data_IF_524859567448
#
_entry.id   IF_524859567448
#
_cell.length_a   1.000
_cell.length_b   1.000
_cell.length_c   1.000
_cell.angle_alpha   90.00
_cell.angle_beta   90.00
_cell.angle_gamma   90.00
#
_symmetry.space_group_name_H-M   'P 1'
#
loop_
_entity.id
_entity.type
_entity.pdbx_description
1 polymer ?
#
# COMPACT_ATOMS: atom_id res chain seq x y z
N UNK A 1 31.96 -9.25 6.68
CA UNK A 1 31.50 -9.36 5.37
C UNK A 1 33.41 -9.93 5.11
N UNK A 2 33.03 -11.70 4.70
CA UNK A 2 34.23 -12.20 3.87
C UNK A 2 34.34 -12.68 2.96
N UNK A 3 35.06 -12.12 1.51
CA UNK A 3 34.88 -12.19 0.08
C UNK A 3 36.53 -12.97 -0.18
N UNK A 4 36.62 -13.92 0.17
CA UNK A 4 37.24 -14.62 -0.01
C UNK A 4 37.14 -15.46 -1.05
N UNK A 5 38.24 -15.63 -2.06
CA UNK A 5 37.85 -16.56 -3.30
C UNK A 5 36.97 -15.93 -4.61
N UNK A 6 36.37 -14.94 -4.58
CA UNK A 6 35.48 -13.97 -5.28
C UNK A 6 36.50 -13.92 -6.59
N UNK A 7 35.87 -13.48 -8.18
CA UNK A 7 36.42 -13.22 -8.92
C UNK A 7 37.24 -11.87 -8.94
N UNK A 8 36.74 -11.24 -7.67
CA UNK A 8 38.16 -10.03 -7.60
C UNK A 8 39.22 -10.13 -7.05
N UNK A 9 39.36 -11.37 -5.66
CA UNK A 9 40.21 -11.85 -5.21
C UNK A 9 41.16 -12.76 -6.37
N UNK A 10 40.11 -13.04 -7.15
CA UNK A 10 41.63 -14.06 -8.36
C UNK A 10 42.01 -13.14 -9.18
N UNK A 11 41.54 -11.96 -9.94
CA UNK A 11 41.96 -10.92 -10.83
C UNK A 11 42.76 -9.68 -10.31
N UNK A 12 43.12 -9.65 -8.98
CA UNK A 12 43.82 -9.15 -8.08
C UNK A 12 44.40 -9.44 -6.90
N UNK A 13 45.61 -9.99 -6.67
CA UNK A 13 46.61 -10.30 -5.29
C UNK A 13 46.54 -9.28 -4.54
N UNK A 14 46.06 -7.64 -4.67
CA UNK A 14 45.82 -6.97 -3.42
C UNK A 14 44.68 -6.99 -2.97
N UNK A 15 43.61 -6.83 -4.02
CA UNK A 15 42.22 -7.29 -3.24
C UNK A 15 42.02 -8.95 -2.22
N UNK A 16 43.13 -9.83 -2.69
CA UNK A 16 43.11 -11.02 -1.99
C UNK A 16 43.71 -10.87 -0.92
N UNK A 17 44.72 -10.24 -0.43
CA UNK A 17 45.61 -9.58 0.61
C UNK A 17 44.46 -8.91 1.53
N UNK A 18 43.88 -8.26 1.21
CA UNK A 18 42.78 -7.37 2.03
C UNK A 18 41.98 -8.32 2.66
N UNK A 19 41.54 -9.05 1.83
CA UNK A 19 40.31 -10.41 2.42
C UNK A 19 40.81 -11.05 3.33
N UNK A 20 41.76 -11.22 3.55
CA UNK A 20 42.77 -11.90 4.88
C UNK A 20 42.64 -10.62 5.62
N UNK A 21 42.86 -9.48 6.01
CA UNK A 21 42.48 -8.82 7.18
C UNK A 21 41.33 -9.58 7.94
N UNK A 22 41.62 -10.15 9.09
CA UNK A 22 40.38 -10.30 10.30
C UNK A 22 39.51 -9.31 10.71
N UNK A 23 40.14 -7.90 11.07
CA UNK A 23 39.20 -6.80 11.62
C UNK A 23 37.91 -6.55 10.59
N UNK A 24 36.86 -6.57 10.51
CA UNK A 24 35.87 -6.17 9.81
C UNK A 24 36.02 -4.58 9.47
N UNK A 25 36.17 -3.51 10.42
CA UNK A 25 36.52 -2.29 9.90
C UNK A 25 37.95 -1.60 9.08
N UNK A 26 39.05 -2.35 9.83
CA UNK A 26 40.05 -2.45 9.15
C UNK A 26 40.13 -2.82 7.69
N UNK A 27 39.49 -4.03 7.34
CA UNK A 27 39.47 -4.55 6.24
C UNK A 27 38.48 -3.76 5.55
N UNK A 28 37.34 -3.24 5.42
CA UNK A 28 36.69 -2.37 4.74
C UNK A 28 37.42 -0.56 4.75
N UNK A 29 38.05 -0.25 5.35
CA UNK A 29 38.38 0.75 5.20
C UNK A 29 39.93 0.31 3.89
N UNK A 30 40.86 -0.62 4.09
CA UNK A 30 41.85 -0.62 3.54
C UNK A 30 41.57 -1.13 2.17
N UNK A 31 40.30 -1.99 1.76
CA UNK A 31 39.54 -2.12 0.92
C UNK A 31 39.19 -0.90 -0.18
N UNK A 32 38.04 0.31 0.45
CA UNK A 32 38.15 1.35 0.04
C UNK A 32 39.05 2.48 -0.27
N UNK A 33 40.25 2.61 0.73
CA UNK A 33 41.14 3.19 -0.10
C UNK A 33 42.24 2.71 -1.01
N UNK A 34 41.90 1.11 -1.41
CA UNK A 34 43.09 0.62 -2.46
C UNK A 34 41.91 0.88 -3.54
N UNK A 35 40.87 1.06 -3.61
CA UNK A 35 39.61 0.90 -4.64
C UNK A 35 39.63 2.78 -5.50
N UNK A 36 40.40 3.46 -4.21
CA UNK A 36 40.69 5.04 -4.71
C UNK A 36 40.97 5.47 -5.76
N UNK A 37 41.86 4.60 -6.28
CA UNK A 37 42.80 4.74 -7.68
C UNK A 37 42.69 3.18 -8.16
N UNK A 38 42.01 2.45 -7.75
CA UNK A 38 41.95 1.42 -8.96
C UNK A 38 41.42 1.49 -10.13
N UNK A 39 42.49 1.31 -10.65
CA UNK A 39 41.75 0.65 -12.71
C UNK A 39 41.55 -0.88 -12.64
N UNK A 40 40.72 -1.51 -13.09
CA UNK A 40 40.21 -2.82 -13.29
C UNK A 40 41.52 -3.65 -14.43
N UNK A 41 41.92 -4.86 -14.22
CA UNK A 41 42.85 -4.83 -15.11
C UNK A 41 41.71 -5.79 -16.41
N UNK A 42 41.87 -5.20 -17.13
CA UNK A 42 41.92 -5.56 -18.71
C UNK A 42 40.70 -4.15 -19.70
N UNK A 43 40.33 -2.97 -18.43
CA UNK A 43 40.25 -1.88 -19.41
C UNK A 43 41.31 -0.83 -19.63
N UNK A 44 41.91 -1.07 -20.79
CA UNK A 44 42.93 -0.64 -21.24
C UNK A 44 42.96 1.11 -21.17
N UNK A 45 43.38 1.36 -19.96
CA UNK A 45 43.76 2.43 -19.59
C UNK A 45 45.47 2.68 -20.45
N UNK A 46 45.97 2.96 -21.01
CA UNK A 46 47.42 3.25 -21.72
C UNK A 46 48.59 3.49 -20.53
N UNK A 47 49.39 2.47 -20.43
CA UNK A 47 50.76 2.37 -19.97
C UNK A 47 51.58 3.87 -20.84
N UNK A 48 52.31 4.53 -20.36
CA UNK A 48 52.65 5.88 -20.82
C UNK A 48 53.62 5.24 -21.52
N UNK A 49 53.72 5.83 -23.10
CA UNK A 49 53.98 5.32 -24.43
C UNK A 49 55.81 5.69 -24.63
N UNK A 50 56.48 5.10 -24.54
CA UNK A 50 57.52 4.92 -25.22
C UNK A 50 57.57 5.35 -26.77
N UNK A 51 58.14 5.97 -27.09
CA UNK A 51 57.74 6.55 -28.31
C UNK A 51 58.62 5.62 -29.33
N UNK A 52 58.30 4.96 -29.72
CA UNK A 52 58.47 4.25 -31.40
C UNK A 52 57.93 3.27 -32.14
N UNK A 53 57.39 3.63 -33.21
CA UNK A 53 56.71 2.84 -34.41
C UNK A 53 55.41 1.79 -33.89
N UNK A 54 54.48 1.88 -35.06
CA UNK A 54 54.40 2.13 -36.66
C UNK A 54 52.98 2.16 -37.10
N UNK A 55 52.84 2.98 -37.85
CA UNK A 55 51.43 3.59 -39.11
C UNK A 55 51.24 2.31 -39.28
N UNK A 56 50.15 1.93 -39.04
CA UNK A 56 49.18 1.20 -39.98
C UNK A 56 47.69 1.34 -39.42
N UNK A 57 47.27 2.66 -40.14
CA UNK A 57 45.51 2.64 -39.99
C UNK A 57 44.70 1.71 -40.05
N UNK A 58 44.00 0.95 -39.55
CA UNK A 58 43.20 0.13 -39.49
C UNK A 58 41.94 0.86 -39.42
N UNK A 59 40.96 1.41 -39.73
CA UNK A 59 39.61 1.85 -39.59
C UNK A 59 38.97 1.15 -38.32
N UNK A 60 39.24 1.98 -37.30
CA UNK A 60 38.28 1.38 -36.23
C UNK A 60 36.86 1.62 -36.16
N UNK A 61 36.20 0.71 -36.28
CA UNK A 61 34.55 0.72 -36.07
C UNK A 61 34.39 1.29 -34.87
N UNK A 62 33.31 1.87 -34.76
CA UNK A 62 33.11 2.63 -33.24
C UNK A 62 32.54 1.99 -32.71
N UNK A 63 33.35 1.98 -31.13
CA UNK A 63 32.94 1.57 -30.36
C UNK A 63 31.52 1.06 -30.12
N UNK A 64 30.35 0.28 -29.73
CA UNK A 64 29.06 0.28 -29.76
C UNK A 64 28.89 1.44 -28.38
N UNK A 65 28.04 2.40 -28.72
CA UNK A 65 27.62 2.89 -27.65
C UNK A 65 27.30 2.17 -26.18
N UNK A 66 27.79 2.78 -25.37
CA UNK A 66 27.27 1.95 -24.40
C UNK A 66 25.81 2.32 -23.62
N UNK A 67 25.23 1.29 -23.97
CA UNK A 67 23.71 0.86 -23.20
C UNK A 67 23.63 2.50 -22.53
N UNK A 68 22.51 3.25 -22.38
CA UNK A 68 22.13 3.98 -21.04
C UNK A 68 22.49 3.26 -19.77
N UNK A 69 23.02 3.79 -19.29
CA UNK A 69 23.49 2.63 -17.83
C UNK A 69 21.86 3.66 -16.71
N UNK A 70 20.56 2.62 -16.93
CA UNK A 70 20.08 2.54 -15.83
C UNK A 70 20.65 3.02 -14.64
N UNK A 71 20.13 4.32 -13.31
CA UNK A 71 20.58 4.58 -12.24
C UNK A 71 20.74 2.92 -11.42
N UNK A 72 21.24 2.36 -10.83
CA UNK A 72 21.41 1.37 -9.98
C UNK A 72 20.10 1.65 -8.89
N UNK A 73 19.64 0.23 -8.97
CA UNK A 73 18.32 0.87 -7.87
C UNK A 73 18.48 1.09 -6.84
N UNK A 74 20.03 1.01 -6.20
CA UNK A 74 19.72 0.97 -4.94
C UNK A 74 21.06 2.29 -5.04
N UNK A 75 21.24 3.23 -4.58
CA UNK A 75 22.41 4.03 -3.97
C UNK A 75 22.93 3.84 -2.46
N UNK A 76 23.94 3.04 -1.93
CA UNK A 76 24.31 2.98 -0.73
C UNK A 76 24.57 4.34 -0.05
N UNK A 77 24.11 4.48 1.41
CA UNK A 77 23.95 6.07 2.23
C UNK A 77 24.85 5.45 3.14
N UNK A 78 25.26 6.29 3.92
CA UNK A 78 26.06 5.92 4.83
C UNK A 78 25.72 6.91 6.28
N UNK A 79 24.64 6.18 6.84
CA UNK A 79 24.13 7.15 8.30
C UNK A 79 25.39 5.98 9.51
N UNK A 80 25.62 6.63 10.74
CA UNK A 80 26.16 6.40 11.70
C UNK A 80 26.82 5.26 11.70
N UNK A 81 27.78 5.44 10.05
CA UNK A 81 29.09 4.86 9.90
C UNK A 81 28.72 3.59 9.76
N UNK A 82 27.34 3.53 9.49
CA UNK A 82 27.13 1.85 8.86
C UNK A 82 26.16 2.17 6.86
N UNK A 83 26.51 1.25 6.63
CA UNK A 83 26.40 1.49 5.03
C UNK A 83 24.52 0.97 5.07
N UNK A 84 23.68 1.91 4.77
CA UNK A 84 22.62 1.56 4.84
C UNK A 84 21.99 1.32 3.23
N UNK A 85 20.83 0.86 3.12
CA UNK A 85 20.34 1.00 2.04
C UNK A 85 19.24 2.16 1.66
N UNK A 86 20.16 2.83 0.79
CA UNK A 86 19.71 4.31 0.60
C UNK A 86 18.53 3.68 -0.71
N UNK A 87 17.81 4.61 -0.21
CA UNK A 87 16.88 4.53 -2.17
C UNK A 87 16.99 5.10 -3.06
N UNK A 88 16.98 3.85 -4.43
CA UNK A 88 17.18 5.09 -5.13
C UNK A 88 16.67 6.16 -5.09
N UNK A 89 16.88 7.00 -6.51
CA UNK A 89 16.42 8.67 -6.02
C UNK A 89 15.18 8.53 -6.91
N UNK A 90 14.09 8.80 -5.83
CA UNK A 90 12.73 9.14 -6.00
C UNK A 90 12.06 8.82 -6.85
N UNK A 91 11.15 7.96 -7.71
CA UNK A 91 10.86 8.06 -8.90
C UNK A 91 9.70 9.18 -9.24
N UNK A 92 9.70 9.78 -10.30
CA UNK A 92 8.92 10.79 -10.50
C UNK A 92 7.33 9.92 -10.28
N UNK A 93 6.30 10.77 -9.74
CA UNK A 93 4.82 10.69 -9.60
C UNK A 93 4.49 9.90 -10.34
N UNK A 94 4.88 10.57 -12.05
CA UNK A 94 3.84 9.39 -13.27
C UNK A 94 4.42 7.91 -13.17
N UNK A 95 6.16 8.16 -13.32
CA UNK A 95 6.68 6.56 -13.06
C UNK A 95 6.34 5.80 -11.79
N UNK A 96 6.11 6.00 -10.90
CA UNK A 96 5.69 5.00 -9.20
C UNK A 96 3.87 4.78 -9.64
N UNK A 97 3.07 6.03 -10.46
CA UNK A 97 2.05 5.69 -10.41
C UNK A 97 1.92 3.99 -11.45
N UNK A 98 2.73 4.44 -13.22
CA UNK A 98 2.83 3.48 -13.70
C UNK A 98 2.88 2.23 -13.08
N UNK A 99 4.18 2.18 -12.53
CA UNK A 99 4.39 0.96 -11.73
C UNK A 99 3.76 -0.04 -10.97
N UNK A 100 2.71 1.10 -10.11
CA UNK A 100 1.75 0.33 -9.38
C UNK A 100 0.78 0.20 -10.08
N UNK A 101 0.06 0.99 -11.28
CA UNK A 101 -0.75 0.15 -12.66
C UNK A 101 -0.51 -1.26 -12.69
N UNK A 102 0.94 -1.02 -13.21
CA UNK A 102 1.85 -2.91 -14.01
C UNK A 102 1.47 -4.05 -13.13
N UNK A 103 1.70 -3.50 -11.36
CA UNK A 103 1.87 -4.19 -9.92
C UNK A 103 0.23 -4.46 -10.22
N UNK A 104 -0.56 -3.84 -10.42
CA UNK A 104 -2.20 -4.07 -10.19
C UNK A 104 -2.34 -4.89 -11.59
N UNK A 105 -2.09 -4.61 -12.52
CA UNK A 105 -2.64 -5.87 -13.63
C UNK A 105 -1.97 -6.94 -13.63
N UNK A 106 -0.46 -7.18 -12.78
CA UNK A 106 0.53 -8.62 -12.41
C UNK A 106 -0.71 -8.80 -11.68
N UNK A 107 -0.86 -8.16 -10.50
CA UNK A 107 -1.82 -9.45 -9.39
C UNK A 107 -3.71 -9.56 -9.77
N UNK A 108 -4.30 -9.08 -10.68
CA UNK A 108 -4.89 -9.30 -11.57
C UNK A 108 -5.33 -10.62 -11.93
N UNK A 109 -3.62 -10.58 -12.99
CA UNK A 109 -3.97 -11.77 -13.69
C UNK A 109 -3.39 -13.09 -12.99
N UNK A 110 -2.21 -13.22 -11.83
CA UNK A 110 -2.38 -13.77 -11.00
C UNK A 110 -3.63 -15.00 -10.41
N UNK A 111 -4.16 -14.01 -9.98
CA UNK A 111 -5.84 -14.58 -9.56
C UNK A 111 -6.38 -15.22 -10.53
N UNK A 112 -6.69 -14.90 -11.84
CA UNK A 112 -7.09 -15.80 -12.92
C UNK A 112 -6.22 -17.05 -12.92
N UNK A 113 -4.71 -17.00 -13.32
CA UNK A 113 -4.46 -17.90 -13.75
C UNK A 113 -3.88 -18.99 -12.48
N UNK A 114 -4.17 -18.47 -11.32
CA UNK A 114 -4.39 -19.38 -10.03
C UNK A 114 -5.38 -19.76 -9.87
N UNK A 115 -6.78 -19.36 -10.36
CA UNK A 115 -8.42 -20.55 -10.02
C UNK A 115 -8.21 -21.52 -11.53
N UNK A 116 -7.49 -21.19 -12.81
CA UNK A 116 -7.12 -21.66 -13.92
C UNK A 116 -6.00 -22.98 -13.94
N UNK A 117 -4.72 -22.32 -13.04
CA UNK A 117 -4.24 -24.13 -13.03
C UNK A 117 -4.52 -24.47 -12.10
N UNK A 118 -4.82 -24.30 -11.34
CA UNK A 118 -5.36 -25.67 -9.96
C UNK A 118 -6.54 -25.80 -10.07
N UNK A 119 -7.51 -27.07 -9.52
CA UNK A 119 -8.63 -27.41 -9.57
C UNK A 119 -9.06 -26.89 -8.03
N UNK A 120 -9.21 -25.84 -7.81
CA UNK A 120 -9.61 -24.97 -6.36
C UNK A 120 -10.99 -25.09 -6.13
N UNK A 121 -11.77 -25.56 -7.03
CA UNK A 121 -12.91 -25.21 -6.67
C UNK A 121 -13.60 -25.86 -5.79
N UNK A 122 -12.99 -27.22 -4.66
CA UNK A 122 -13.38 -27.88 -3.98
C UNK A 122 -13.26 -27.13 -2.49
N UNK A 123 -11.65 -26.00 -2.60
CA UNK A 123 -11.51 -25.26 -1.59
C UNK A 123 -12.44 -24.16 -1.33
N UNK A 124 -13.61 -23.90 -0.83
CA UNK A 124 -14.34 -22.95 -0.69
C UNK A 124 -13.82 -21.70 0.39
N UNK A 125 -12.66 -21.97 1.37
CA UNK A 125 -12.29 -20.91 2.15
C UNK A 125 -11.51 -19.93 1.12
N UNK A 126 -10.54 -20.60 0.42
CA UNK A 126 -9.78 -20.07 -0.79
C UNK A 126 -10.35 -19.34 -1.83
N UNK A 127 -11.55 -19.73 -2.30
CA UNK A 127 -12.52 -19.37 -3.71
C UNK A 127 -12.86 -18.08 -2.71
N UNK A 128 -13.24 -17.99 -1.93
CA UNK A 128 -13.96 -16.63 -1.13
C UNK A 128 -13.10 -15.70 -0.48
N UNK A 129 -11.66 -16.17 -0.29
CA UNK A 129 -10.65 -15.16 0.03
C UNK A 129 -9.66 -14.34 -1.34
N UNK A 130 -9.81 -15.10 -2.22
CA UNK A 130 -9.74 -14.83 -4.25
C UNK A 130 -10.84 -13.90 -4.39
N UNK A 131 -11.76 -14.22 -4.36
CA UNK A 131 -12.97 -13.39 -5.08
C UNK A 131 -12.71 -11.72 -4.04
N UNK A 132 -13.01 -11.81 -2.63
CA UNK A 132 -13.07 -10.99 -1.67
C UNK A 132 -11.46 -9.97 -2.62
N UNK A 133 -10.59 -10.68 -2.92
CA UNK A 133 -9.21 -9.96 -2.90
C UNK A 133 -9.53 -8.69 -4.51
N UNK A 134 -9.78 -10.30 -4.92
CA UNK A 134 -10.60 -9.61 -6.79
C UNK A 134 -11.38 -8.26 -6.56
N UNK A 135 -12.06 -8.09 -5.67
CA UNK A 135 -13.57 -7.36 -5.37
C UNK A 135 -12.81 -5.93 -4.75
N UNK A 136 -11.68 -6.09 -3.81
CA UNK A 136 -11.28 -5.24 -3.34
C UNK A 136 -9.97 -4.79 -4.31
N UNK A 137 -9.39 -5.60 -5.80
CA UNK A 137 -8.97 -4.68 -6.72
C UNK A 137 -9.74 -3.99 -7.54
N UNK A 138 -10.69 -4.39 -7.38
CA UNK A 138 -11.97 -3.62 -8.40
C UNK A 138 -11.29 -3.71 -9.86
N UNK A 139 -12.74 -3.12 -10.91
CA UNK A 139 -12.31 -3.30 -12.34
C UNK A 139 -11.45 -2.57 -12.93
N UNK A 140 -10.86 -1.48 -12.18
CA UNK A 140 -9.92 -0.46 -13.16
C UNK A 140 -8.96 -0.22 -11.65
N UNK A 141 -7.62 0.33 -11.71
CA UNK A 141 -6.51 0.90 -10.86
C UNK A 141 -7.29 2.19 -10.19
N UNK A 142 -7.22 1.77 -9.35
CA UNK A 142 -7.78 2.97 -8.25
C UNK A 142 -6.46 3.25 -6.68
N UNK A 143 -6.18 4.02 -6.67
CA UNK A 143 -4.80 4.04 -5.80
C UNK A 143 -5.29 4.17 -4.36
N UNK A 144 -6.60 4.77 -4.14
CA UNK A 144 -7.11 5.14 -3.16
C UNK A 144 -7.91 3.64 -2.31
N UNK A 145 -7.60 2.58 -2.96
CA UNK A 145 -7.95 1.05 -2.52
C UNK A 145 -6.55 0.58 -2.12
N UNK A 146 -5.85 1.02 -1.92
CA UNK A 146 -4.63 0.64 -1.13
C UNK A 146 -4.96 -0.42 0.20
N UNK A 147 -5.42 0.34 1.05
CA UNK A 147 -6.35 -0.18 2.28
C UNK A 147 -6.38 -1.23 2.09
N UNK A 148 -7.80 -1.67 1.38
CA UNK A 148 -9.01 -2.40 0.66
C UNK A 148 -8.24 -3.50 0.32
N UNK A 149 -7.20 -3.32 -0.57
CA UNK A 149 -6.60 -4.38 -1.39
C UNK A 149 -5.91 -4.95 -0.15
N UNK A 150 -4.62 -4.30 0.61
CA UNK A 150 -3.56 -4.96 1.93
C UNK A 150 -4.37 -5.99 2.89
N UNK A 151 -5.94 -5.09 2.79
CA UNK A 151 -6.29 -5.98 3.87
C UNK A 151 -7.31 -7.24 3.68
N UNK A 152 -7.61 -7.39 2.37
CA UNK A 152 -8.03 -8.59 1.42
C UNK A 152 -7.17 -9.53 1.54
N UNK A 153 -6.00 -9.00 0.83
CA UNK A 153 -4.59 -9.66 0.72
C UNK A 153 -4.17 -10.07 1.82
N UNK A 154 -3.78 -9.68 2.91
CA UNK A 154 -3.42 -10.23 4.26
C UNK A 154 -4.38 -11.41 4.52
N UNK A 155 -5.73 -11.74 4.05
CA UNK A 155 -6.21 -13.22 4.52
C UNK A 155 -5.37 -13.80 3.49
N UNK A 156 -5.21 -14.05 2.35
CA UNK A 156 -4.49 -14.72 1.58
C UNK A 156 -2.69 -14.96 2.26
N UNK A 157 -2.47 -13.95 2.71
CA UNK A 157 -0.89 -13.95 3.16
C UNK A 157 -0.89 -15.03 4.47
N UNK A 158 -2.06 -14.77 5.31
CA UNK A 158 -2.17 -15.78 6.15
C UNK A 158 -2.48 -17.33 5.89
N UNK A 159 -3.41 -17.61 4.99
CA UNK A 159 -3.72 -18.89 4.43
C UNK A 159 -2.38 -19.19 3.95
N UNK A 160 -1.47 -18.33 3.42
CA UNK A 160 0.10 -19.04 2.90
C UNK A 160 0.84 -19.54 4.30
N UNK A 161 0.27 -19.38 5.18
CA UNK A 161 1.18 -19.37 6.24
C UNK A 161 0.50 -20.48 7.34
N UNK A 162 -0.55 -20.93 6.79
CA UNK A 162 -1.18 -22.18 7.38
C UNK A 162 -0.65 -23.20 6.75
N UNK A 163 0.28 -23.93 7.75
CA UNK A 163 0.93 -25.32 7.58
C UNK A 163 -0.38 -26.52 7.32
N UNK A 164 -1.40 -26.52 8.02
CA UNK A 164 -2.73 -27.25 8.09
C UNK A 164 -3.45 -26.81 7.01
N UNK A 165 -3.69 -25.88 6.39
CA UNK A 165 -4.46 -25.75 4.89
C UNK A 165 -3.70 -25.90 3.79
N UNK A 166 -2.25 -25.08 3.89
CA UNK A 166 -1.59 -25.59 2.77
C UNK A 166 -1.32 -27.19 1.74
N UNK A 167 -1.59 -28.10 3.33
CA UNK A 167 -1.72 -29.34 2.72
C UNK A 167 -2.85 -29.89 1.73
N UNK A 168 -3.78 -29.19 1.86
CA UNK A 168 -5.05 -30.00 1.30
C UNK A 168 -5.21 -29.17 0.37
N UNK A 169 -4.35 -28.49 -0.57
CA UNK A 169 -4.50 -28.24 -1.29
C UNK A 169 -3.47 -28.88 -2.60
N UNK A 170 -4.02 -28.41 -3.57
CA UNK A 170 -3.17 -29.47 -4.88
C UNK A 170 -1.71 -29.02 -5.05
N UNK A 171 -1.61 -30.27 -5.64
CA UNK A 171 0.43 -30.42 -5.69
C UNK A 171 0.88 -28.78 -6.36
N UNK A 172 1.92 -28.13 -5.72
CA UNK A 172 2.16 -26.71 -6.18
C UNK A 172 1.21 -25.89 -6.10
N UNK A 173 0.27 -25.66 -5.43
CA UNK A 173 -0.59 -24.81 -5.40
C UNK A 173 -0.51 -23.73 -4.10
N UNK A 174 0.58 -24.74 -3.04
CA UNK A 174 0.86 -24.12 -1.98
C UNK A 174 1.90 -23.24 -2.16
N UNK A 175 2.93 -23.56 -2.96
CA UNK A 175 4.23 -22.80 -3.54
C UNK A 175 3.61 -21.31 -4.12
N UNK A 176 2.56 -21.56 -5.13
CA UNK A 176 2.17 -20.46 -5.86
C UNK A 176 1.60 -19.55 -4.83
N UNK A 177 0.68 -20.00 -4.10
CA UNK A 177 -0.04 -19.21 -3.21
C UNK A 177 0.88 -18.52 -1.99
N UNK A 178 2.03 -18.66 -1.51
CA UNK A 178 3.15 -18.57 -1.12
C UNK A 178 3.81 -17.47 -2.40
N UNK A 179 4.12 -17.39 -3.46
CA UNK A 179 4.81 -16.31 -4.31
C UNK A 179 3.67 -15.21 -4.71
N UNK A 180 2.63 -15.76 -4.41
CA UNK A 180 1.10 -14.99 -4.86
C UNK A 180 1.41 -13.93 -3.42
N UNK A 181 1.28 -14.35 -2.17
CA UNK A 181 1.28 -13.58 -0.87
C UNK A 181 2.40 -12.74 -1.31
N UNK A 182 3.55 -13.33 -0.99
CA UNK A 182 4.51 -12.39 -1.07
C UNK A 182 4.14 -11.41 -2.07
N UNK A 183 4.12 -11.47 -3.32
CA UNK A 183 3.77 -10.04 -4.45
C UNK A 183 2.97 -9.15 -3.91
N UNK A 184 1.61 -9.41 -3.04
CA UNK A 184 0.58 -8.82 -2.42
C UNK A 184 1.47 -8.05 -1.66
N UNK A 185 2.05 -8.39 -1.04
CA UNK A 185 2.61 -7.99 0.70
C UNK A 185 3.83 -6.83 -0.35
N UNK A 186 4.16 -7.10 -0.99
CA UNK A 186 5.47 -6.06 -2.09
C UNK A 186 4.77 -5.20 -2.52
N UNK A 187 3.30 -5.72 -3.02
CA UNK A 187 2.27 -4.29 -3.86
C UNK A 187 2.05 -3.53 -3.02
N UNK A 188 1.00 -3.64 -2.03
CA UNK A 188 0.57 -3.20 -0.86
C UNK A 188 1.51 -2.36 0.05
N UNK A 189 3.25 -2.99 0.10
CA UNK A 189 4.59 -2.02 0.89
C UNK A 189 4.35 -0.61 0.14
N UNK A 190 4.07 -0.58 -1.17
CA UNK A 190 4.34 0.77 -2.10
C UNK A 190 3.20 1.90 -1.42
N UNK A 191 2.74 1.62 -0.74
CA UNK A 191 1.52 2.85 -0.66
C UNK A 191 1.83 3.17 0.81
N UNK A 192 1.81 4.67 1.01
CA UNK A 192 2.28 4.92 2.50
C UNK A 192 0.90 4.79 3.01
N UNK A 193 -0.36 4.87 3.00
CA UNK A 193 -1.63 5.14 3.79
C UNK A 193 -1.90 3.45 3.72
N UNK A 194 -1.18 2.42 2.94
CA UNK A 194 -1.41 0.89 3.41
C UNK A 194 -0.34 0.71 4.89
N UNK A 195 0.52 1.63 4.84
CA UNK A 195 2.00 1.23 5.73
C UNK A 195 1.45 1.84 7.14
N UNK A 196 0.59 3.35 6.84
CA UNK A 196 0.50 4.23 7.94
C UNK A 196 -0.87 3.41 8.81
N UNK A 197 -1.69 2.87 7.89
CA UNK A 197 -2.70 1.79 8.59
C UNK A 197 -2.27 0.32 9.56
N UNK A 198 -1.34 -0.03 8.94
CA UNK A 198 -0.54 -1.25 9.44
C UNK A 198 0.53 -0.75 10.77
N UNK A 199 0.79 0.60 10.63
CA UNK A 199 1.36 1.10 11.81
C UNK A 199 0.45 1.70 12.91
N UNK A 200 -0.86 1.67 12.74
CA UNK A 200 -1.98 2.13 13.77
C UNK A 200 -2.33 1.05 14.11
N UNK A 201 -2.75 0.09 12.97
CA UNK A 201 -2.85 -1.18 13.81
C UNK A 201 -2.04 -1.96 14.80
N UNK A 202 -0.81 -1.72 14.83
CA UNK A 202 -0.36 -2.82 15.36
C UNK A 202 0.11 -1.61 16.62
N UNK A 203 0.37 -0.57 16.79
CA UNK A 203 -0.18 0.55 17.61
C UNK A 203 -1.15 0.15 18.40
N UNK A 204 -2.61 0.34 18.09
CA UNK A 204 -3.71 0.03 18.32
C UNK A 204 -4.12 -1.32 19.15
N UNK A 205 -2.70 -2.05 19.28
CA UNK A 205 -2.69 -3.57 19.88
C UNK A 205 -3.22 -3.69 20.84
N UNK A 206 -3.61 -2.85 21.65
CA UNK A 206 -4.88 -3.01 22.86
C UNK A 206 -6.29 -2.45 22.41
N UNK A 207 -6.59 -1.69 22.08
CA UNK A 207 -8.28 -1.18 21.76
C UNK A 207 -8.70 -1.59 20.32
N UNK A 208 -7.63 -2.56 19.29
CA UNK A 208 -8.29 -2.54 17.63
C UNK A 208 -9.83 -2.96 17.95
N UNK A 209 -10.10 -2.84 16.91
CA UNK A 209 -11.88 -3.43 17.00
C UNK A 209 -11.91 -5.03 16.77
N UNK A 210 -12.73 -5.61 17.98
CA UNK A 210 -12.31 -7.06 17.76
C UNK A 210 -13.76 -7.34 17.47
N UNK A 211 -13.83 -8.72 16.58
CA UNK A 211 -15.00 -8.91 16.13
C UNK A 211 -16.16 -8.76 16.88
N UNK A 212 -16.17 -9.18 18.14
CA UNK A 212 -17.45 -9.14 18.65
C UNK A 212 -17.88 -7.49 19.12
N UNK A 213 -16.42 -6.55 19.34
CA UNK A 213 -17.55 -5.55 19.50
C UNK A 213 -17.77 -4.68 18.33
N UNK A 214 -17.45 -4.96 17.00
CA UNK A 214 -17.81 -4.50 15.59
C UNK A 214 -19.31 -5.32 15.20
N UNK A 215 -19.48 -6.75 15.80
CA UNK A 215 -21.10 -7.19 15.44
C UNK A 215 -21.92 -6.61 16.15
N UNK A 216 -21.34 -5.94 17.72
CA UNK A 216 -22.51 -5.56 18.79
C UNK A 216 -22.50 -3.80 17.95
N UNK A 217 -22.11 -3.26 17.18
CA UNK A 217 -22.00 -2.00 16.81
C UNK A 217 -22.55 -2.37 15.20
N UNK A 218 -22.88 -3.38 14.69
CA UNK A 218 -23.59 -3.91 13.60
C UNK A 218 -24.51 -3.03 12.92
N UNK A 219 -25.96 -2.22 13.95
CA UNK A 219 -26.52 -1.40 13.16
C UNK A 219 -26.16 -0.03 12.44
N UNK A 220 -25.06 0.33 13.41
CA UNK A 220 -24.46 2.00 12.93
C UNK A 220 -23.51 1.82 12.37
N UNK A 221 -23.13 0.84 12.22
CA UNK A 221 -22.36 0.59 10.70
C UNK A 221 -23.24 0.51 9.06
N UNK A 222 -24.86 -0.78 9.94
CA UNK A 222 -25.59 -0.14 8.37
C UNK A 222 -26.06 0.93 8.06
N UNK A 223 -26.29 1.64 9.42
CA UNK A 223 -27.25 3.08 8.75
C UNK A 223 -25.86 4.10 8.24
N UNK A 224 -25.08 3.97 8.79
CA UNK A 224 -23.65 4.50 7.24
C UNK A 224 -23.79 4.09 6.15
N UNK A 225 -23.96 2.80 6.17
CA UNK A 225 -23.83 2.00 4.54
C UNK A 225 -25.26 2.59 3.76
N UNK A 226 -25.89 2.94 4.26
CA UNK A 226 -27.56 2.93 3.61
C UNK A 226 -27.18 4.56 3.80
N UNK A 227 -26.87 5.64 4.46
CA UNK A 227 -26.30 7.09 4.26
C UNK A 227 -25.37 6.93 3.01
N UNK A 228 -24.24 6.43 2.91
CA UNK A 228 -23.21 6.70 1.48
C UNK A 228 -24.20 5.88 0.70
N UNK A 229 -25.12 4.85 0.59
CA UNK A 229 -25.91 4.08 -0.53
C UNK A 229 -26.65 5.59 -1.25
N UNK A 230 -27.39 5.74 -0.32
CA UNK A 230 -29.05 6.95 -1.19
C UNK A 230 -28.43 8.27 -1.11
N UNK A 231 -26.71 8.27 -1.16
CA UNK A 231 -26.33 10.28 -1.34
C UNK A 231 -25.94 9.99 -3.12
N UNK A 232 -26.71 10.90 -3.47
CA UNK A 232 -25.86 11.10 -5.35
C UNK A 232 -24.83 11.22 -5.48
N UNK A 233 -24.08 11.41 -4.05
CA UNK A 233 -22.88 12.84 -4.30
C UNK A 233 -21.30 11.13 -4.12
N UNK A 234 -21.73 9.96 -3.41
CA UNK A 234 -20.94 8.71 -3.46
C UNK A 234 -21.13 7.87 -4.38
N UNK A 235 -19.83 7.48 -4.84
CA UNK A 235 -19.76 6.57 -5.90
C UNK A 235 -20.48 5.29 -5.44
N UNK A 236 -21.35 4.79 -6.52
CA UNK A 236 -22.49 3.02 -6.53
C UNK A 236 -21.23 2.34 -6.19
N UNK A 237 -19.92 2.45 -6.37
CA UNK A 237 -18.67 1.40 -6.18
C UNK A 237 -18.48 1.08 -4.58
N UNK A 238 -18.23 2.59 -3.81
CA UNK A 238 -17.90 3.13 -2.78
C UNK A 238 -18.75 2.48 -1.66
N UNK A 239 -20.17 2.76 -2.21
CA UNK A 239 -21.12 2.77 -1.30
C UNK A 239 -21.81 0.94 -0.70
N UNK A 240 -21.15 0.31 -1.98
CA UNK A 240 -21.38 -1.22 -2.01
C UNK A 240 -19.56 -1.67 -1.75
N UNK A 241 -18.94 -1.40 -1.41
CA UNK A 241 -17.91 -2.21 -1.37
C UNK A 241 -17.87 -1.85 0.25
N UNK A 242 -18.24 -0.54 0.88
CA UNK A 242 -18.74 -0.54 2.38
C UNK A 242 -19.83 -1.52 2.56
N UNK A 243 -20.55 -1.38 2.25
CA UNK A 243 -21.46 -2.81 2.55
C UNK A 243 -21.18 -3.94 2.36
N UNK A 244 -20.24 -4.20 1.80
CA UNK A 244 -19.55 -5.38 1.72
C UNK A 244 -18.60 -5.87 2.99
N UNK A 245 -17.81 -4.92 3.13
CA UNK A 245 -16.86 -4.88 4.75
C UNK A 245 -17.72 -4.95 5.63
N UNK A 246 -19.17 -4.34 5.89
CA UNK A 246 -19.68 -4.60 7.23
C UNK A 246 -20.54 -5.86 6.61
N UNK A 247 -21.21 -6.25 5.93
CA UNK A 247 -21.42 -8.20 5.77
C UNK A 247 -20.66 -9.01 6.34
N UNK A 248 -19.28 -8.67 5.58
CA UNK A 248 -17.68 -9.98 6.05
C UNK A 248 -17.41 -9.41 6.96
N UNK A 249 -17.42 -8.53 7.97
CA UNK A 249 -16.91 -7.85 9.35
C UNK A 249 -18.10 -8.58 10.67
N UNK A 250 -19.36 -8.55 10.15
CA UNK A 250 -20.55 -9.07 11.11
C UNK A 250 -20.84 -9.92 10.78
N UNK A 251 -20.76 -10.81 10.07
CA UNK A 251 -20.70 -11.64 9.90
C UNK A 251 -20.52 -12.96 11.01
N UNK A 252 -20.97 -14.57 10.88
CA UNK A 252 -20.42 -15.16 11.66
C UNK A 252 -18.84 -15.88 11.93
N UNK A 253 -18.46 -15.64 10.20
CA UNK A 253 -17.21 -15.66 10.80
C UNK A 253 -16.41 -14.79 10.40
N UNK A 254 -16.27 -13.17 10.88
CA UNK A 254 -15.55 -12.13 10.99
C UNK A 254 -14.49 -12.65 11.84
N UNK A 255 -13.62 -12.14 11.43
CA UNK A 255 -11.85 -12.34 12.21
C UNK A 255 -11.93 -10.98 12.37
N UNK A 256 -10.41 -11.16 13.33
CA UNK A 256 -9.67 -9.75 13.99
C UNK A 256 -9.37 -8.58 12.44
N UNK A 257 -9.20 -9.40 11.23
CA UNK A 257 -8.88 -8.42 10.07
C UNK A 257 -10.24 -7.45 9.94
N UNK A 258 -11.51 -8.49 9.44
CA UNK A 258 -12.49 -7.94 9.03
C UNK A 258 -12.87 -6.92 9.94
N UNK A 259 -13.33 -7.16 11.18
CA UNK A 259 -13.27 -5.92 12.11
C UNK A 259 -12.53 -5.05 12.21
N UNK A 260 -11.30 -5.43 12.21
CA UNK A 260 -9.90 -4.11 11.85
C UNK A 260 -10.30 -3.53 10.75
N UNK A 261 -10.82 -3.77 9.94
CA UNK A 261 -10.70 -3.11 8.17
C UNK A 261 -11.94 -2.48 8.08
N UNK A 262 -13.32 -2.41 8.44
CA UNK A 262 -14.57 -2.28 8.69
C UNK A 262 -14.22 -1.15 9.79
N UNK A 263 -13.58 -0.68 10.48
CA UNK A 263 -13.23 0.41 11.47
C UNK A 263 -12.28 1.22 10.82
N UNK A 264 -11.15 0.62 10.00
CA UNK A 264 -10.22 1.87 9.37
C UNK A 264 -11.08 2.55 7.84
N UNK A 265 -11.94 1.56 7.06
CA UNK A 265 -12.91 2.42 6.41
C UNK A 265 -13.47 2.92 6.25
N UNK A 266 -14.15 3.09 8.05
CA UNK A 266 -15.30 3.91 8.44
C UNK A 266 -14.19 5.18 8.76
N UNK A 267 -13.36 4.96 9.53
CA UNK A 267 -12.27 6.29 9.53
C UNK A 267 -11.97 6.92 8.79
N UNK A 268 -11.73 6.60 7.62
CA UNK A 268 -11.48 6.96 6.44
C UNK A 268 -12.69 7.74 5.42
N UNK A 269 -13.70 7.44 5.38
CA UNK A 269 -14.79 7.95 4.98
C UNK A 269 -15.26 8.89 5.57
N UNK A 270 -15.16 8.55 7.34
CA UNK A 270 -15.49 9.67 8.00
C UNK A 270 -14.24 11.57 8.12
N UNK A 271 -12.79 10.67 8.11
CA UNK A 271 -11.69 11.79 7.43
C UNK A 271 -12.18 12.39 6.69
N UNK A 272 -12.66 11.69 5.37
CA UNK A 272 -13.05 12.85 4.23
C UNK A 272 -14.11 13.31 3.79
N UNK A 273 -15.18 12.75 4.72
CA UNK A 273 -16.11 13.80 4.81
C UNK A 273 -16.18 14.89 5.66
N UNK A 274 -15.37 14.74 6.57
CA UNK A 274 -14.87 15.71 7.96
C UNK A 274 -14.01 16.49 7.09
N UNK A 275 -13.61 16.44 6.88
CA UNK A 275 -12.46 17.48 5.65
C UNK A 275 -13.29 18.15 4.31
N UNK A 276 -13.90 17.53 4.01
CA UNK A 276 -14.82 18.70 2.96
C UNK A 276 -15.83 18.90 3.82
N UNK A 277 -16.13 18.80 4.86
CA UNK A 277 -17.56 19.08 5.38
C UNK A 277 -16.70 20.81 6.16
N UNK A 278 -15.51 20.64 6.45
CA UNK A 278 -14.72 22.02 7.07
C UNK A 278 -14.29 22.48 5.81
N UNK A 279 -13.95 22.01 4.88
CA UNK A 279 -13.81 23.21 3.86
C UNK A 279 -14.85 23.49 2.92
N UNK A 280 -16.35 23.01 2.90
CA UNK A 280 -17.60 23.59 3.02
C UNK A 280 -17.98 24.80 3.65
N UNK A 281 -17.52 24.80 5.31
CA UNK A 281 -17.83 25.96 6.15
C UNK A 281 -16.63 27.02 6.19
N UNK A 282 -15.27 26.23 5.75
CA UNK A 282 -14.30 27.42 5.85
C UNK A 282 -14.51 28.10 4.28
N UNK A 283 -14.48 27.82 3.11
CA UNK A 283 -15.00 28.06 2.13
C UNK A 283 -16.22 29.48 1.98
N UNK A 284 -17.23 29.40 3.22
CA UNK A 284 -18.68 29.69 2.74
C UNK A 284 -19.38 29.49 1.64
N UNK A 285 -19.13 27.65 1.37
CA UNK A 285 -20.20 27.29 0.86
C UNK A 285 -20.92 26.57 1.79
N UNK A 286 -21.24 26.02 2.66
CA UNK A 286 -22.32 26.26 3.51
C UNK A 286 -22.36 26.78 4.23
N UNK A 287 -23.45 27.59 4.05
CA UNK A 287 -23.25 29.13 4.69
C UNK A 287 -24.06 28.51 6.32
N UNK A 288 -23.87 28.71 7.62
CA UNK A 288 -24.69 27.67 8.29
C UNK A 288 -26.27 28.26 8.55
N UNK A 289 -26.58 29.53 8.23
CA UNK A 289 -28.55 29.66 8.12
C UNK A 289 -29.07 28.53 7.06
N UNK A 290 -28.28 28.25 6.13
CA UNK A 290 -28.67 27.83 4.84
C UNK A 290 -29.11 26.18 5.08
N UNK A 291 -27.89 25.55 5.68
CA UNK A 291 -28.09 24.23 6.47
C UNK A 291 -29.11 23.76 7.02
N UNK A 292 -29.18 24.56 8.13
CA UNK A 292 -30.58 24.30 9.17
C UNK A 292 -31.87 24.22 8.58
N UNK A 293 -32.18 25.19 6.82
CA UNK A 293 -33.16 25.15 5.76
C UNK A 293 -33.14 23.99 5.23
N UNK A 294 -31.78 23.63 4.72
CA UNK A 294 -31.24 21.99 4.28
C UNK A 294 -31.86 20.50 4.87
N UNK A 295 -31.97 20.66 6.10
CA UNK A 295 -32.48 19.86 6.65
C UNK A 295 -33.70 19.74 6.80
N UNK A 296 -34.76 20.97 6.52
CA UNK A 296 -36.17 21.04 6.79
C UNK A 296 -37.02 20.58 5.24
N UNK A 297 -36.06 20.38 4.10
CA UNK A 297 -37.07 20.43 3.25
C UNK A 297 -36.36 19.26 2.19
N UNK A 298 -36.48 18.07 2.16
CA UNK A 298 -36.22 17.29 1.47
C UNK A 298 -37.04 16.97 0.11
N UNK A 299 -38.40 17.82 0.43
CA UNK A 299 -39.02 17.82 -0.80
C UNK A 299 -38.94 18.70 -2.13
N UNK A 300 -38.04 19.57 -1.77
CA UNK A 300 -38.27 20.49 -2.87
C UNK A 300 -37.02 20.72 -3.63
N UNK A 301 -37.34 21.16 -4.94
CA UNK A 301 -36.05 20.91 -6.08
C UNK A 301 -34.94 21.82 -5.74
N UNK A 302 -34.87 23.04 -4.69
CA UNK A 302 -34.37 24.13 -4.37
C UNK A 302 -33.22 23.57 -3.11
N UNK A 303 -33.98 22.88 -2.26
CA UNK A 303 -32.72 21.98 -1.61
C UNK A 303 -31.95 20.97 -2.27
N UNK A 304 -32.21 20.33 -3.84
CA UNK A 304 -31.38 19.19 -3.96
C UNK A 304 -30.35 19.76 -4.79
N UNK A 305 -30.76 20.97 -5.22
CA UNK A 305 -29.95 22.11 -6.28
C UNK A 305 -28.95 22.42 -5.15
N UNK A 306 -29.05 22.87 -3.87
CA UNK A 306 -28.02 23.30 -2.65
C UNK A 306 -27.58 22.10 -2.23
N UNK A 307 -27.50 20.98 -1.89
CA UNK A 307 -27.06 19.78 -2.11
C UNK A 307 -26.14 19.23 -3.11
N UNK A 308 -26.25 19.91 -4.30
CA UNK A 308 -25.55 19.28 -5.07
C UNK A 308 -24.92 20.52 -5.38
N UNK A 309 -24.22 22.07 -5.26
CA UNK A 309 -23.93 22.97 -5.20
C UNK A 309 -22.71 22.98 -3.63
N UNK A 310 -23.17 22.50 -2.84
CA UNK A 310 -22.23 22.21 -1.52
C UNK A 310 -22.70 22.33 -0.51
N UNK A 311 -22.39 21.26 0.72
CA UNK A 311 -22.62 21.16 1.89
C UNK A 311 -23.33 19.36 2.01
N UNK A 312 -23.28 18.64 0.81
CA UNK A 312 -23.64 17.24 0.90
C UNK A 312 -22.76 16.87 2.75
N UNK A 313 -21.21 17.07 2.91
CA UNK A 313 -20.36 16.48 4.16
C UNK A 313 -20.80 16.95 5.15
N UNK A 314 -21.34 18.07 5.38
CA UNK A 314 -21.93 18.89 6.62
C UNK A 314 -23.88 18.49 6.77
N UNK A 315 -24.34 18.13 5.77
CA UNK A 315 -25.84 17.05 5.79
C UNK A 315 -25.42 15.96 5.86
N UNK A 316 -24.55 15.17 5.63
CA UNK A 316 -24.32 13.54 5.73
C UNK A 316 -23.87 13.40 7.01
N UNK A 317 -22.70 14.22 8.02
CA UNK A 317 -22.29 14.21 8.77
C UNK A 317 -23.44 14.62 10.03
N UNK A 318 -24.52 15.91 9.89
CA UNK A 318 -25.53 16.13 10.77
C UNK A 318 -26.51 14.82 10.79
N UNK A 319 -27.20 14.44 9.61
CA UNK A 319 -28.14 12.84 9.37
C UNK A 319 -27.40 11.91 10.31
N UNK A 320 -26.34 11.54 9.89
CA UNK A 320 -25.76 10.25 10.55
C UNK A 320 -25.25 10.77 11.71
N UNK A 321 -25.27 11.53 12.69
CA UNK A 321 -24.27 12.45 13.85
C UNK A 321 -24.39 11.07 14.92
N UNK A 322 -25.93 11.08 15.08
CA UNK A 322 -25.75 9.72 16.15
C UNK A 322 -25.68 8.30 16.02
N UNK A 323 -25.59 7.90 14.88
CA UNK A 323 -24.52 6.54 14.59
C UNK A 323 -22.98 6.56 14.37
N UNK A 324 -22.37 7.74 13.93
CA UNK A 324 -20.94 8.44 14.02
C UNK A 324 -20.69 8.32 15.41
N UNK A 325 -21.49 9.26 16.37
CA UNK A 325 -21.23 9.59 17.66
C UNK A 325 -21.42 8.25 18.50
N UNK A 326 -22.22 6.96 18.30
CA UNK A 326 -22.05 6.03 18.79
C UNK A 326 -21.12 5.01 18.44
N UNK A 327 -20.10 4.94 17.54
CA UNK A 327 -19.35 4.46 17.05
C UNK A 327 -18.22 4.90 17.24
N UNK A 328 -18.10 6.65 17.24
CA UNK A 328 -17.46 7.00 17.94
C UNK A 328 -16.82 7.16 19.83
N UNK A 329 -17.82 6.82 20.49
CA UNK A 329 -17.54 6.20 21.88
C UNK A 329 -17.31 4.79 21.53
N UNK A 330 -17.54 4.07 21.00
CA UNK A 330 -17.26 2.93 21.09
C UNK A 330 -15.86 2.46 20.72
N UNK A 331 -15.69 3.16 19.89
CA UNK A 331 -14.20 3.24 19.21
C UNK A 331 -13.08 4.57 19.11
N UNK A 332 -12.40 4.74 20.24
CA UNK A 332 -12.38 6.28 20.48
C UNK A 332 -10.79 6.39 20.05
N UNK A 333 -10.49 5.74 19.97
CA UNK A 333 -8.92 5.20 19.77
C UNK A 333 -8.90 5.77 18.14
N UNK A 334 -10.10 5.34 17.09
CA UNK A 334 -9.85 5.42 15.47
C UNK A 334 -10.67 6.12 15.15
N UNK A 335 -12.02 6.73 16.38
CA UNK A 335 -12.95 7.77 15.86
C UNK A 335 -13.25 8.64 16.41
N UNK A 336 -12.63 8.65 17.97
CA UNK A 336 -12.67 9.77 19.34
C UNK A 336 -13.01 11.06 18.40
N UNK A 337 -11.71 11.36 17.54
CA UNK A 337 -11.59 12.79 17.01
C UNK A 337 -12.92 13.14 16.31
N UNK A 338 -14.18 12.18 15.44
CA UNK A 338 -14.96 12.81 15.05
C UNK A 338 -16.27 13.25 15.83
N UNK A 339 -15.98 13.49 17.09
CA UNK A 339 -16.77 13.81 18.15
C UNK A 339 -16.76 15.13 18.09
N UNK A 340 -15.38 15.74 17.92
CA UNK A 340 -14.93 17.43 17.89
C UNK A 340 -15.94 18.15 16.57
N UNK A 341 -15.36 17.16 15.52
CA UNK A 341 -15.92 17.31 14.50
C UNK A 341 -17.89 17.50 14.20
N UNK A 342 -18.72 16.54 14.84
CA UNK A 342 -19.73 16.32 15.11
C UNK A 342 -20.21 17.74 15.59
N UNK A 343 -19.60 18.27 16.86
CA UNK A 343 -19.81 19.17 17.87
C UNK A 343 -19.72 20.46 17.02
N UNK A 344 -18.42 20.39 16.21
CA UNK A 344 -18.37 21.65 15.28
C UNK A 344 -19.25 22.54 14.68
N UNK A 345 -20.13 20.97 13.98
CA UNK A 345 -21.19 21.42 12.70
C UNK A 345 -22.23 21.36 13.46
N UNK A 346 -22.66 20.92 14.62
CA UNK A 346 -23.97 21.05 15.55
C UNK A 346 -24.64 19.84 14.71
N UNK A 347 -24.14 18.63 14.58
CA UNK A 347 -24.82 17.58 14.36
C UNK A 347 -25.40 16.98 15.99
N UNK A 348 -26.52 16.84 16.40
CA UNK A 348 -27.25 16.57 17.64
C UNK A 348 -26.83 14.57 17.51
#
# INVERSE_FOLDING_TARGET
>A
MTFTNSGATRADPRIAEIAQIKDAAERARTLFAYLEDWVPPGTGAAAPETPDQVEGSRATAPLPALPPQRPAPLVPRFEDGQLVRGGGAPLSSAEAERRAEDGWQALKRYVGNFRDAFEISNNAPLLKFLDQFEAAMGEAYDPRRSIEIGMAGQRLVRLSRNAAFLRELPLGADDDLKGFAEEIDRYADRFQDWLDYKADRDTAGRDAAKPETVRAARDDYLDVAEALRTSPEVEAGLARDYRDAVDAATGPDADDIAASGLDASTREIGRAIGEKALQEITSGTAARREIDAMDAVHDQELAKWKWRLGGFAVVFLRRQGPALRRLALRFPSSLGWLENVLDYIGAD
#
